data_IF_298887254072
#
_entry.id   IF_298887254072
#
_cell.length_a   1.000
_cell.length_b   1.000
_cell.length_c   1.000
_cell.angle_alpha   90.00
_cell.angle_beta   90.00
_cell.angle_gamma   90.00
#
_symmetry.space_group_name_H-M   'P 1'
#
loop_
_entity.id
_entity.type
_entity.pdbx_description
1 polymer ?
#
# COMPACT_ATOMS: atom_id res chain seq x y z
N UNK A 1 -26.42 4.12 52.68
CA UNK A 1 -25.56 3.27 51.44
C UNK A 1 -25.81 3.94 50.28
N UNK A 2 -24.39 4.44 50.24
CA UNK A 2 -24.47 5.44 48.73
C UNK A 2 -24.57 4.97 47.15
N UNK A 3 -25.13 5.98 46.65
CA UNK A 3 -25.18 5.49 45.54
C UNK A 3 -23.79 6.31 44.34
N UNK A 4 -23.06 5.01 44.46
CA UNK A 4 -21.89 5.23 43.16
C UNK A 4 -21.90 6.25 41.75
N UNK A 5 -22.61 7.47 41.53
CA UNK A 5 -22.63 8.11 40.80
C UNK A 5 -20.89 8.01 39.68
N UNK A 6 -21.54 7.88 38.56
CA UNK A 6 -20.05 7.44 37.35
C UNK A 6 -19.65 9.59 37.15
N UNK A 7 -18.47 9.71 37.69
CA UNK A 7 -18.07 10.80 37.68
C UNK A 7 -17.51 11.55 36.28
N UNK A 8 -18.40 11.67 35.15
CA UNK A 8 -18.31 12.27 33.70
C UNK A 8 -17.36 13.19 33.85
N UNK A 9 -16.19 13.79 33.25
CA UNK A 9 -15.37 14.37 33.34
C UNK A 9 -15.70 15.60 33.06
N UNK A 10 -15.56 17.49 33.20
CA UNK A 10 -16.28 18.25 33.00
C UNK A 10 -16.27 18.91 31.56
N UNK A 11 -15.49 18.77 30.87
CA UNK A 11 -15.80 18.65 29.26
C UNK A 11 -17.26 18.67 28.80
N UNK A 12 -17.48 17.35 29.14
CA UNK A 12 -19.17 17.00 28.65
C UNK A 12 -19.71 17.69 28.61
N UNK A 13 -19.88 18.81 28.95
CA UNK A 13 -20.75 19.80 29.34
C UNK A 13 -20.80 21.20 29.14
N UNK A 14 -19.88 21.75 28.07
CA UNK A 14 -20.06 22.36 27.55
C UNK A 14 -20.69 22.95 26.30
N UNK A 15 -21.52 23.31 26.42
CA UNK A 15 -23.07 23.85 25.96
C UNK A 15 -22.72 24.74 24.79
N UNK A 16 -21.66 24.91 24.31
CA UNK A 16 -21.24 25.81 23.41
C UNK A 16 -20.65 25.20 21.92
N UNK A 17 -21.01 23.77 21.38
CA UNK A 17 -20.59 22.90 20.20
C UNK A 17 -21.98 23.76 19.31
N UNK A 18 -21.69 24.70 18.32
CA UNK A 18 -22.37 25.14 16.93
C UNK A 18 -21.55 24.28 16.26
N UNK A 19 -23.08 23.47 15.78
CA UNK A 19 -22.61 22.48 14.55
C UNK A 19 -22.32 23.07 13.29
N UNK A 20 -20.82 23.06 13.04
CA UNK A 20 -20.12 23.23 11.51
C UNK A 20 -21.46 23.13 10.10
N UNK A 21 -21.88 24.09 10.02
CA UNK A 21 -22.76 23.69 8.67
C UNK A 21 -21.93 22.50 7.96
N UNK A 22 -23.35 21.89 7.56
CA UNK A 22 -23.03 20.82 6.36
C UNK A 22 -22.11 20.96 5.24
N UNK A 23 -21.34 20.81 4.77
CA UNK A 23 -20.49 20.64 3.31
C UNK A 23 -21.68 20.71 2.20
N UNK A 24 -22.47 21.45 1.69
CA UNK A 24 -23.23 21.97 1.05
C UNK A 24 -23.94 23.35 1.09
N UNK A 25 -23.33 24.38 0.55
CA UNK A 25 -23.53 25.46 -0.38
C UNK A 25 -22.56 26.73 0.13
N UNK A 26 -21.25 26.18 -0.38
CA UNK A 26 -20.12 27.69 -0.77
C UNK A 26 -20.26 28.14 -2.33
N UNK A 27 -21.35 28.52 -2.68
CA UNK A 27 -20.82 29.34 -4.02
C UNK A 27 -20.60 30.53 -3.58
N UNK A 28 -18.93 30.53 -3.14
CA UNK A 28 -18.17 32.03 -3.14
C UNK A 28 -18.14 32.69 -5.00
N UNK A 29 -19.45 33.50 -5.31
CA UNK A 29 -18.98 33.87 -6.55
C UNK A 29 -18.00 35.43 -5.81
N UNK A 30 -17.08 35.93 -6.39
CA UNK A 30 -16.39 36.60 -5.83
C UNK A 30 -16.60 37.77 -7.02
N UNK A 31 -17.12 39.16 -5.79
CA UNK A 31 -17.25 39.86 -7.16
C UNK A 31 -16.49 40.52 -7.77
N UNK A 32 -17.00 40.35 -9.27
CA UNK A 32 -16.63 40.90 -10.02
C UNK A 32 -16.07 42.50 -10.67
N UNK A 33 -15.70 43.14 -9.48
CA UNK A 33 -15.13 44.07 -9.16
C UNK A 33 -13.66 44.60 -8.87
N UNK A 34 -12.94 43.48 -8.23
CA UNK A 34 -11.39 44.16 -8.25
C UNK A 34 -10.60 43.02 -8.85
N UNK A 35 -10.53 42.93 -10.56
CA UNK A 35 -9.53 42.27 -11.09
C UNK A 35 -8.92 43.17 -11.95
N UNK A 36 -7.46 43.88 -11.64
CA UNK A 36 -6.80 44.24 -12.84
C UNK A 36 -7.46 43.84 -14.08
N UNK A 37 -7.19 44.52 -15.17
CA UNK A 37 -7.34 44.59 -16.66
C UNK A 37 -6.07 43.77 -17.33
N UNK A 38 -4.79 43.46 -16.43
CA UNK A 38 -3.39 42.75 -16.83
C UNK A 38 -3.51 41.89 -16.47
N UNK A 39 -4.06 40.68 -16.14
CA UNK A 39 -4.05 39.24 -15.54
C UNK A 39 -3.61 38.42 -17.20
N UNK A 40 -2.16 38.10 -17.37
CA UNK A 40 -2.61 36.96 -18.29
C UNK A 40 -2.63 35.77 -18.12
N UNK A 41 -2.69 35.28 -19.22
CA UNK A 41 -3.46 34.28 -20.13
C UNK A 41 -2.91 32.91 -18.76
N UNK A 42 -1.90 32.71 -18.32
CA UNK A 42 -1.62 31.88 -17.38
C UNK A 42 -2.35 31.88 -15.74
N UNK A 43 -3.54 32.36 -15.63
CA UNK A 43 -4.55 32.92 -14.60
C UNK A 43 -5.69 32.03 -14.81
N UNK A 44 -5.70 30.85 -16.22
CA UNK A 44 -6.65 30.10 -16.63
C UNK A 44 -6.42 29.11 -16.01
N UNK A 45 -6.11 28.70 -15.07
CA UNK A 45 -5.76 27.36 -14.23
C UNK A 45 -6.85 27.40 -13.38
N UNK A 46 -7.83 27.26 -13.88
CA UNK A 46 -9.35 26.54 -13.70
C UNK A 46 -8.38 25.35 -12.63
N UNK A 47 -8.86 25.54 -11.07
CA UNK A 47 -8.35 24.08 -10.62
C UNK A 47 -9.02 22.50 -10.79
N UNK A 48 -8.93 22.60 -12.25
CA UNK A 48 -8.93 21.02 -12.86
C UNK A 48 -7.65 20.55 -11.84
N UNK A 49 -7.76 20.70 -10.45
CA UNK A 49 -6.58 19.17 -9.96
C UNK A 49 -6.21 18.52 -11.49
N UNK A 50 -4.48 18.55 -11.00
CA UNK A 50 -3.68 17.04 -11.06
C UNK A 50 -4.12 15.69 -10.13
N UNK A 51 -5.53 15.63 -10.44
CA UNK A 51 -5.76 14.29 -9.62
C UNK A 51 -6.06 13.15 -10.41
N UNK A 52 -5.40 12.07 -10.40
CA UNK A 52 -5.54 10.87 -11.56
C UNK A 52 -7.38 11.29 -12.05
N UNK A 53 -7.02 11.40 -13.19
CA UNK A 53 -9.07 11.27 -14.24
C UNK A 53 -9.57 10.47 -13.54
N UNK A 54 -11.01 10.50 -13.67
CA UNK A 54 -11.53 9.67 -13.18
C UNK A 54 -11.54 8.13 -13.91
N UNK A 55 -11.64 8.26 -15.43
CA UNK A 55 -11.11 7.78 -15.82
C UNK A 55 -10.44 6.50 -15.44
N UNK A 56 -8.99 7.39 -15.29
CA UNK A 56 -7.54 6.19 -14.57
C UNK A 56 -7.77 5.74 -13.33
N UNK A 57 -8.81 6.91 -12.15
CA UNK A 57 -9.20 6.04 -10.74
C UNK A 57 -9.45 4.51 -11.20
N UNK A 58 -10.92 4.63 -11.94
CA UNK A 58 -11.74 3.40 -12.63
C UNK A 58 -11.12 2.63 -13.39
N UNK A 59 -10.15 2.87 -13.85
CA UNK A 59 -9.35 1.56 -14.48
C UNK A 59 -8.48 0.63 -13.83
N UNK A 60 -7.57 2.14 -12.35
CA UNK A 60 -7.05 1.13 -11.45
C UNK A 60 -7.56 0.28 -10.98
N UNK A 61 -8.75 0.78 -10.39
CA UNK A 61 -10.20 -0.15 -9.34
C UNK A 61 -10.22 -1.66 -10.17
N UNK A 62 -10.47 -1.56 -11.38
CA UNK A 62 -10.90 -2.66 -12.20
C UNK A 62 -9.70 -3.72 -12.01
N UNK A 63 -8.18 -2.74 -12.79
CA UNK A 63 -7.40 -3.47 -12.38
C UNK A 63 -7.22 -4.51 -10.46
N UNK A 64 -7.11 -3.77 -9.94
CA UNK A 64 -6.98 -4.26 -8.67
C UNK A 64 -8.09 -5.05 -8.20
N UNK A 65 -9.28 -5.54 -8.57
CA UNK A 65 -10.86 -5.93 -8.22
C UNK A 65 -10.19 -7.20 -9.15
N UNK A 66 -9.76 -7.07 -10.12
CA UNK A 66 -9.29 -8.40 -10.80
C UNK A 66 -8.17 -9.16 -10.05
N UNK A 67 -7.48 -8.40 -9.83
CA UNK A 67 -6.41 -9.15 -9.02
C UNK A 67 -6.65 -9.65 -7.87
N UNK A 68 -7.88 -8.88 -6.71
CA UNK A 68 -8.56 -9.58 -6.01
C UNK A 68 -9.53 -10.74 -5.96
N UNK A 69 -10.14 -10.44 -6.87
CA UNK A 69 -10.50 -11.94 -7.74
C UNK A 69 -9.87 -13.28 -7.88
N UNK A 70 -8.64 -13.22 -8.33
CA UNK A 70 -8.08 -14.18 -9.14
C UNK A 70 -7.38 -14.64 -7.41
N UNK A 71 -6.98 -13.67 -6.45
CA UNK A 71 -6.40 -13.86 -5.13
C UNK A 71 -7.66 -15.20 -4.65
N UNK A 72 -8.62 -14.34 -4.35
CA UNK A 72 -9.67 -15.27 -3.77
C UNK A 72 -9.68 -16.51 -4.42
N UNK A 73 -9.64 -16.27 -5.84
CA UNK A 73 -10.22 -18.31 -6.61
C UNK A 73 -8.77 -18.54 -6.36
N UNK A 74 -7.33 -18.53 -6.41
CA UNK A 74 -6.43 -19.21 -5.82
C UNK A 74 -6.61 -19.49 -4.57
N UNK A 75 -6.73 -18.75 -3.54
CA UNK A 75 -6.93 -19.06 -2.20
C UNK A 75 -7.77 -19.99 -1.93
N UNK A 76 -8.90 -20.09 -2.41
CA UNK A 76 -9.68 -21.23 -2.12
C UNK A 76 -9.65 -22.59 -3.16
N UNK A 77 -9.14 -22.36 -3.97
CA UNK A 77 -8.38 -23.53 -4.98
C UNK A 77 -7.33 -24.08 -4.20
N UNK A 78 -6.69 -23.12 -3.23
CA UNK A 78 -5.23 -24.00 -2.64
C UNK A 78 -6.32 -24.55 -0.66
N UNK A 79 -7.13 -23.12 -0.28
CA UNK A 79 -7.41 -23.83 1.25
C UNK A 79 -8.24 -24.54 1.70
N UNK A 80 -9.39 -24.93 0.16
CA UNK A 80 -10.55 -25.96 0.36
C UNK A 80 -10.15 -27.17 0.21
N UNK A 81 -9.43 -27.64 -0.11
CA UNK A 81 -8.41 -29.28 -0.74
C UNK A 81 -7.57 -29.26 -0.03
N UNK A 82 -6.65 -28.66 0.80
CA UNK A 82 -6.16 -28.87 2.12
C UNK A 82 -6.99 -28.75 2.83
N UNK A 83 -8.12 -28.40 3.54
CA UNK A 83 -9.14 -28.71 4.47
C UNK A 83 -9.10 -29.81 3.89
N UNK A 84 -10.12 -30.13 3.07
CA UNK A 84 -10.15 -31.59 3.13
C UNK A 84 -9.36 -32.62 3.20
N UNK A 85 -7.86 -32.55 2.78
CA UNK A 85 -6.90 -33.39 2.85
C UNK A 85 -6.61 -33.57 4.25
N UNK A 86 -6.61 -32.41 5.27
CA UNK A 86 -6.31 -32.37 6.93
C UNK A 86 -7.74 -32.90 6.98
N UNK A 87 -8.61 -33.07 6.73
CA UNK A 87 -10.43 -33.90 7.17
C UNK A 87 -10.21 -35.00 7.18
N UNK A 88 -9.52 -35.55 6.31
CA UNK A 88 -9.36 -36.95 5.75
C UNK A 88 -7.67 -37.86 6.86
N UNK A 89 -6.86 -36.87 6.65
CA UNK A 89 -5.64 -37.28 7.19
C UNK A 89 -5.46 -37.40 8.56
N UNK A 90 -6.00 -36.16 9.40
CA UNK A 90 -5.37 -36.15 11.10
C UNK A 90 -6.71 -35.71 11.68
N UNK A 91 -7.25 -36.78 12.46
CA UNK A 91 -8.18 -37.04 13.53
C UNK A 91 -8.65 -35.70 14.32
N UNK A 92 -7.28 -35.33 14.77
CA UNK A 92 -7.31 -33.88 15.55
C UNK A 92 -8.21 -32.74 14.88
N UNK A 93 -7.93 -32.40 13.24
CA UNK A 93 -8.62 -31.95 12.27
C UNK A 93 -10.19 -32.09 12.43
N UNK A 94 -10.32 -33.48 11.87
CA UNK A 94 -11.72 -33.67 11.80
C UNK A 94 -12.53 -33.38 12.68
N UNK A 95 -12.23 -34.06 14.03
CA UNK A 95 -13.07 -33.47 15.39
C UNK A 95 -13.22 -31.60 15.52
N UNK A 96 -12.66 -31.35 14.98
CA UNK A 96 -12.61 -29.49 15.17
C UNK A 96 -14.20 -29.12 14.38
N UNK A 97 -14.66 -28.32 14.97
CA UNK A 97 -16.28 -27.47 14.71
C UNK A 97 -15.80 -26.99 13.53
N UNK A 98 -16.72 -26.29 12.80
CA UNK A 98 -17.03 -26.17 10.84
C UNK A 98 -16.49 -24.43 11.18
N UNK A 99 -16.61 -24.12 12.02
CA UNK A 99 -15.86 -22.21 12.16
C UNK A 99 -14.33 -22.36 12.27
N UNK A 100 -13.97 -23.61 12.99
CA UNK A 100 -12.39 -23.14 12.83
C UNK A 100 -11.88 -24.09 11.58
N UNK A 101 -12.58 -24.59 10.44
CA UNK A 101 -12.25 -25.16 9.40
C UNK A 101 -12.42 -24.00 8.43
N UNK A 102 -13.73 -23.21 8.87
CA UNK A 102 -13.55 -22.00 7.35
C UNK A 102 -12.72 -21.11 7.59
N UNK A 103 -12.38 -21.05 9.04
CA UNK A 103 -11.24 -19.84 9.66
C UNK A 103 -9.84 -20.33 9.14
N UNK A 104 -9.53 -21.40 8.72
CA UNK A 104 -8.43 -22.15 8.19
C UNK A 104 -8.21 -21.10 6.97
N UNK A 105 -9.59 -21.54 6.13
CA UNK A 105 -9.47 -21.13 4.53
C UNK A 105 -9.46 -19.48 4.64
N UNK A 106 -9.91 -18.91 5.24
CA UNK A 106 -9.59 -17.52 5.37
C UNK A 106 -8.76 -17.14 5.77
N UNK A 107 -7.65 -17.58 6.64
CA UNK A 107 -6.31 -17.15 7.17
C UNK A 107 -5.35 -18.12 5.84
N UNK A 108 -5.77 -18.34 4.65
CA UNK A 108 -5.32 -18.81 3.29
C UNK A 108 -5.71 -17.80 2.54
N UNK A 109 -6.79 -17.59 2.32
CA UNK A 109 -7.18 -17.18 1.18
C UNK A 109 -7.67 -15.19 1.19
N UNK A 110 -7.40 -14.33 2.77
CA UNK A 110 -7.59 -12.98 2.90
C UNK A 110 -6.10 -12.99 2.73
N UNK A 111 -4.75 -13.79 3.00
CA UNK A 111 -3.51 -12.90 2.23
C UNK A 111 -3.43 -12.82 0.79
N UNK A 112 -4.03 -14.21 -0.04
CA UNK A 112 -3.71 -14.40 -1.25
C UNK A 112 -4.74 -13.30 -1.93
N UNK A 113 -5.79 -12.56 -1.81
CA UNK A 113 -6.81 -11.89 -1.60
C UNK A 113 -5.51 -10.34 -2.19
N UNK A 114 -5.46 -10.28 -0.48
CA UNK A 114 -4.44 -8.91 -0.61
C UNK A 114 -3.24 -8.89 -1.19
N UNK A 115 -2.50 -9.49 -1.00
CA UNK A 115 -1.35 -9.59 -2.41
C UNK A 115 -1.69 -9.68 -3.89
N UNK A 116 -2.93 -10.52 -4.09
CA UNK A 116 -2.86 -10.24 -5.87
C UNK A 116 -3.52 -9.13 -5.98
N UNK A 117 -4.79 -8.50 -5.49
CA UNK A 117 -5.15 -6.65 -5.36
C UNK A 117 -4.38 -5.68 -5.74
N UNK A 118 -2.80 -5.72 -5.02
CA UNK A 118 -2.18 -4.97 -4.84
C UNK A 118 -1.17 -5.11 -5.78
N UNK A 119 -0.47 -6.29 -5.98
CA UNK A 119 -0.16 -6.25 -7.20
C UNK A 119 -0.10 -5.65 -8.56
N UNK A 120 -1.75 -6.40 -8.86
CA UNK A 120 -2.81 -5.80 -10.17
C UNK A 120 -2.98 -4.19 -10.35
N UNK A 121 -2.73 -3.45 -9.01
CA UNK A 121 -2.82 -2.13 -8.81
C UNK A 121 -1.42 -1.64 -9.59
N UNK A 122 -0.25 -2.09 -8.58
CA UNK A 122 0.75 -1.62 -8.79
C UNK A 122 1.31 -1.88 -10.56
N UNK A 123 0.50 -2.68 -11.23
CA UNK A 123 1.11 -3.38 -12.12
C UNK A 123 0.32 -2.30 -13.26
N UNK A 124 -0.72 -2.07 -12.58
CA UNK A 124 -1.93 -0.97 -13.88
C UNK A 124 -0.97 0.15 -13.75
N UNK A 125 -0.69 1.14 -12.72
CA UNK A 125 -0.01 2.04 -12.22
C UNK A 125 1.36 2.38 -13.47
N UNK A 126 2.13 0.81 -13.53
CA UNK A 126 3.65 0.68 -13.79
C UNK A 126 3.07 1.33 -15.44
N UNK A 127 1.69 0.26 -15.99
CA UNK A 127 1.66 0.13 -17.55
C UNK A 127 1.21 1.65 -17.98
N UNK A 128 1.10 2.44 -17.27
CA UNK A 128 0.55 3.99 -17.74
C UNK A 128 1.38 4.89 -17.41
N UNK A 129 2.44 4.57 -16.75
CA UNK A 129 3.95 5.55 -16.62
C UNK A 129 4.36 5.54 -18.37
N UNK A 130 4.55 6.68 -18.62
CA UNK A 130 5.03 7.33 -19.56
C UNK A 130 6.11 8.15 -19.95
N UNK A 131 6.79 8.54 -20.66
CA UNK A 131 7.44 9.48 -21.13
C UNK A 131 9.09 9.98 -19.97
N UNK A 132 9.33 11.09 -19.29
CA UNK A 132 10.59 11.40 -18.65
C UNK A 132 10.59 10.65 -17.60
N UNK A 133 9.30 10.13 -17.05
CA UNK A 133 9.11 10.03 -15.21
C UNK A 133 9.91 8.24 -15.32
N UNK A 134 9.47 7.60 -16.45
CA UNK A 134 9.50 6.32 -16.79
C UNK A 134 11.01 6.17 -16.79
N UNK A 135 11.51 7.08 -17.74
CA UNK A 135 13.26 6.73 -17.98
C UNK A 135 13.98 7.14 -16.84
N UNK A 136 13.71 8.21 -15.79
CA UNK A 136 14.29 8.68 -14.46
C UNK A 136 14.27 7.54 -13.47
N UNK A 137 12.88 6.87 -13.25
CA UNK A 137 12.79 5.63 -12.62
C UNK A 137 13.87 4.19 -12.94
N UNK A 138 13.85 4.65 -14.11
CA UNK A 138 15.06 3.46 -14.53
C UNK A 138 16.27 3.92 -14.73
N UNK A 139 17.05 4.92 -14.48
CA UNK A 139 17.83 5.64 -14.55
C UNK A 139 18.45 5.84 -12.87
N UNK A 140 17.34 5.74 -12.43
CA UNK A 140 17.30 5.27 -10.53
C UNK A 140 17.84 4.06 -10.59
N UNK A 141 16.83 2.82 -10.61
CA UNK A 141 16.92 1.52 -10.74
C UNK A 141 18.55 1.04 -11.53
N UNK A 142 18.96 1.86 -12.08
CA UNK A 142 20.41 1.24 -12.78
C UNK A 142 21.63 1.90 -11.72
N UNK A 143 21.12 2.84 -11.09
CA UNK A 143 22.09 3.55 -10.26
C UNK A 143 21.95 2.72 -8.93
N UNK A 144 21.12 2.47 -8.31
CA UNK A 144 21.02 1.50 -7.46
C UNK A 144 21.59 -0.12 -7.73
N UNK A 145 21.04 -0.32 -8.71
CA UNK A 145 22.18 -1.69 -9.18
C UNK A 145 23.50 -1.57 -9.55
N UNK A 146 24.22 -0.56 -9.87
CA UNK A 146 25.69 -0.15 -9.59
C UNK A 146 25.84 -0.06 -8.61
N UNK A 147 25.47 0.69 -7.53
CA UNK A 147 25.66 0.66 -5.91
C UNK A 147 25.52 -0.58 -5.37
N UNK A 148 24.62 -1.59 -5.78
CA UNK A 148 24.15 -2.66 -5.30
C UNK A 148 25.34 -3.57 -5.28
N UNK A 149 25.84 -3.77 -6.85
CA UNK A 149 27.42 -4.01 -7.73
C UNK A 149 28.64 -4.20 -7.23
N UNK A 150 28.70 -2.89 -6.51
CA UNK A 150 29.62 -2.61 -5.57
C UNK A 150 29.90 -2.81 -3.84
N UNK A 151 28.90 -3.12 -3.99
CA UNK A 151 28.66 -3.74 -1.96
C UNK A 151 29.43 -4.83 -1.85
N UNK A 152 29.86 -5.22 -0.64
CA UNK A 152 30.42 -6.52 -0.37
C UNK A 152 29.65 -7.68 0.49
N UNK A 153 29.34 -8.72 0.38
CA UNK A 153 28.56 -9.89 0.80
C UNK A 153 27.72 -9.67 2.11
N UNK A 154 28.30 -8.74 3.08
CA UNK A 154 27.86 -8.80 4.14
C UNK A 154 26.94 -7.65 3.72
N UNK A 155 27.28 -6.25 3.69
CA UNK A 155 26.70 -4.70 2.80
C UNK A 155 25.46 -5.21 2.01
N UNK A 156 25.36 -6.43 1.06
CA UNK A 156 24.37 -6.58 0.24
C UNK A 156 23.19 -7.79 1.10
N UNK A 157 24.13 -8.47 2.02
CA UNK A 157 22.86 -9.18 2.86
C UNK A 157 22.55 -7.97 3.60
N UNK A 158 22.96 -7.26 4.14
CA UNK A 158 22.32 -5.85 5.66
C UNK A 158 21.19 -5.38 4.26
N UNK A 159 21.59 -4.46 3.06
CA UNK A 159 20.79 -4.16 2.43
C UNK A 159 19.56 -4.79 1.57
N UNK A 160 19.95 -6.24 1.60
CA UNK A 160 18.64 -6.90 1.19
C UNK A 160 17.60 -6.86 2.39
N UNK A 161 18.22 -7.27 3.92
CA UNK A 161 17.64 -7.35 4.87
C UNK A 161 16.24 -6.37 5.40
N UNK A 162 17.37 -4.73 5.16
CA UNK A 162 16.51 -3.71 5.18
C UNK A 162 15.03 -3.31 4.55
N UNK A 163 15.90 -3.32 2.84
CA UNK A 163 14.84 -3.44 1.34
C UNK A 163 13.59 -4.66 2.05
N UNK A 164 13.75 -5.88 2.85
CA UNK A 164 12.42 -6.55 3.20
C UNK A 164 12.21 -7.00 4.13
N UNK A 165 12.66 -6.17 5.19
CA UNK A 165 12.72 -5.97 6.53
C UNK A 165 11.04 -6.21 7.03
N UNK A 166 9.73 -6.24 6.72
CA UNK A 166 8.34 -6.37 6.72
C UNK A 166 8.56 -8.04 6.38
N UNK A 167 8.88 -8.08 5.18
CA UNK A 167 9.00 -9.68 5.08
C UNK A 167 9.43 -10.31 5.81
N UNK A 168 10.26 -9.94 6.57
CA UNK A 168 11.45 -10.94 7.63
C UNK A 168 10.66 -11.00 9.07
N UNK A 169 10.39 -9.37 9.11
CA UNK A 169 9.52 -9.97 10.27
C UNK A 169 8.21 -10.83 10.60
N UNK A 170 7.70 -10.91 9.07
CA UNK A 170 6.28 -11.46 8.87
C UNK A 170 6.72 -13.13 8.68
N UNK A 171 8.12 -13.17 8.01
CA UNK A 171 7.85 -14.89 7.84
C UNK A 171 9.02 -14.90 8.99
N UNK A 172 9.76 -14.41 9.95
CA UNK A 172 10.40 -14.95 11.49
C UNK A 172 9.20 -15.03 12.24
N UNK A 173 7.78 -14.49 12.02
CA UNK A 173 6.34 -14.27 13.27
C UNK A 173 6.30 -15.90 12.32
N UNK A 174 5.79 -15.92 11.04
CA UNK A 174 5.40 -17.01 10.77
C UNK A 174 5.85 -18.64 11.01
N UNK A 175 7.56 -18.61 10.79
CA UNK A 175 8.20 -19.28 11.21
C UNK A 175 8.12 -19.57 12.95
N UNK A 176 8.28 -18.66 14.02
CA UNK A 176 8.04 -18.77 15.41
C UNK A 176 6.52 -19.36 15.46
N UNK A 177 5.59 -18.74 14.59
CA UNK A 177 4.43 -19.89 15.03
C UNK A 177 4.03 -21.52 14.58
N UNK A 178 4.88 -21.97 13.81
CA UNK A 178 4.58 -22.99 13.07
C UNK A 178 5.77 -23.89 14.24
N UNK A 179 7.11 -23.48 14.06
CA UNK A 179 8.12 -23.70 15.65
C UNK A 179 7.02 -23.78 17.17
N UNK A 180 7.01 -22.73 17.35
CA UNK A 180 5.69 -23.14 18.43
C UNK A 180 4.58 -23.92 18.95
N UNK A 181 3.98 -24.60 17.54
CA UNK A 181 2.48 -25.41 17.44
C UNK A 181 3.38 -26.77 17.37
N UNK A 182 4.51 -26.85 16.52
CA UNK A 182 5.45 -28.38 16.32
C UNK A 182 5.41 -28.33 17.82
N UNK A 183 6.03 -27.80 18.35
CA UNK A 183 6.62 -27.39 19.87
C UNK A 183 5.60 -28.14 20.80
N UNK A 184 4.42 -27.55 21.16
CA UNK A 184 2.93 -27.92 21.33
C UNK A 184 2.47 -29.21 21.08
N UNK A 185 2.48 -29.36 20.15
CA UNK A 185 2.04 -30.51 19.84
C UNK A 185 2.50 -31.97 20.04
N UNK A 186 4.52 -31.78 20.21
CA UNK A 186 4.81 -32.85 20.58
C UNK A 186 4.85 -33.31 21.95
N UNK A 187 4.43 -32.26 22.80
CA UNK A 187 3.92 -32.48 24.07
C UNK A 187 3.19 -33.73 24.73
N UNK A 188 3.21 -34.53 24.97
CA UNK A 188 2.01 -35.36 25.57
C UNK A 188 1.51 -35.33 26.94
N UNK A 189 2.50 -34.47 27.79
CA UNK A 189 2.00 -34.64 29.05
C UNK A 189 1.15 -33.55 29.76
N UNK A 190 0.43 -32.50 28.47
CA UNK A 190 -0.52 -31.88 28.81
C UNK A 190 -2.13 -32.71 28.53
N UNK A 191 -3.07 -31.68 29.25
CA UNK A 191 -4.86 -32.18 28.62
C UNK A 191 -4.75 -31.00 27.54
N UNK A 192 -5.56 -31.59 26.54
CA UNK A 192 -6.05 -30.52 25.72
C UNK A 192 -6.75 -29.62 26.15
N UNK A 193 -7.16 -29.17 27.38
CA UNK A 193 -7.79 -28.18 27.28
C UNK A 193 -6.40 -27.31 27.99
N UNK A 194 -5.66 -27.62 28.94
CA UNK A 194 -4.47 -26.90 29.11
C UNK A 194 -3.05 -26.08 27.82
N UNK A 195 -3.67 -27.07 26.84
CA UNK A 195 -3.05 -26.41 25.56
C UNK A 195 -3.68 -25.69 25.20
N UNK A 196 -4.59 -25.22 25.01
CA UNK A 196 -5.45 -24.05 24.59
C UNK A 196 -5.39 -23.08 25.26
N UNK A 197 -5.36 -22.92 26.36
CA UNK A 197 -5.12 -21.78 27.47
C UNK A 197 -4.09 -21.28 27.32
N UNK A 198 -2.87 -21.96 26.92
CA UNK A 198 -1.31 -22.06 26.42
C UNK A 198 -1.30 -20.90 25.34
N UNK A 199 -1.82 -21.49 24.26
CA UNK A 199 -1.97 -21.10 22.97
C UNK A 199 -2.91 -19.76 23.12
N UNK A 200 -3.86 -19.37 24.01
CA UNK A 200 -3.91 -18.07 23.79
C UNK A 200 -3.53 -16.93 24.37
N UNK A 201 -2.55 -17.52 25.48
CA UNK A 201 -1.98 -16.41 25.94
C UNK A 201 -0.45 -16.09 24.92
N UNK A 202 0.19 -17.28 24.17
CA UNK A 202 1.19 -17.21 23.37
C UNK A 202 0.54 -16.32 22.37
N UNK A 203 -0.76 -16.52 21.75
CA UNK A 203 -1.68 -15.44 20.85
C UNK A 203 -1.05 -14.07 21.07
N UNK A 204 -1.73 -13.97 22.24
CA UNK A 204 -1.71 -12.31 22.35
C UNK A 204 -0.24 -11.68 22.92
N UNK A 205 0.48 -12.25 23.37
CA UNK A 205 1.46 -12.62 23.55
C UNK A 205 2.61 -11.69 21.99
N UNK A 206 2.24 -12.85 21.13
CA UNK A 206 2.76 -12.81 19.67
C UNK A 206 1.78 -11.38 18.67
N UNK A 207 0.88 -11.12 19.24
CA UNK A 207 0.42 -10.16 18.74
C UNK A 207 0.65 -8.79 18.73
N UNK A 208 1.01 -8.52 20.39
CA UNK A 208 1.88 -7.22 20.78
C UNK A 208 3.22 -7.56 20.28
N UNK A 209 3.90 -8.52 20.46
CA UNK A 209 5.17 -8.67 19.77
C UNK A 209 5.69 -7.89 18.43
N UNK A 210 3.83 -8.07 17.75
CA UNK A 210 4.27 -8.11 16.10
C UNK A 210 3.52 -6.39 15.77
N UNK A 211 2.72 -5.61 16.83
CA UNK A 211 2.65 -4.66 17.03
C UNK A 211 3.75 -3.79 17.58
N UNK A 212 4.57 -4.20 18.19
CA UNK A 212 5.55 -3.71 18.57
C UNK A 212 6.84 -4.01 17.44
N UNK A 213 7.03 -4.46 16.97
CA UNK A 213 7.72 -4.41 15.94
C UNK A 213 7.53 -3.98 14.87
N UNK A 214 6.20 -3.77 14.26
CA UNK A 214 5.94 -3.09 13.41
C UNK A 214 5.78 -1.54 13.79
N UNK A 215 5.79 -0.90 15.19
CA UNK A 215 6.10 0.19 14.91
C UNK A 215 7.59 0.57 15.21
N UNK A 216 8.71 -0.24 15.49
CA UNK A 216 10.09 0.02 15.89
C UNK A 216 10.24 0.16 14.52
N UNK A 217 9.98 -0.34 13.31
CA UNK A 217 10.28 -0.83 12.05
C UNK A 217 9.99 0.27 11.32
N UNK A 218 8.34 0.53 11.74
CA UNK A 218 8.21 2.39 11.10
C UNK A 218 9.17 3.50 11.76
N UNK A 219 9.02 3.41 12.65
CA UNK A 219 9.83 4.69 13.54
C UNK A 219 11.53 4.41 12.84
N UNK A 220 12.15 2.79 12.50
CA UNK A 220 13.54 3.15 11.96
C UNK A 220 13.35 3.90 11.05
N UNK A 221 12.67 3.21 9.76
CA UNK A 221 12.61 4.10 8.58
C UNK A 221 12.02 5.62 8.80
N UNK A 222 11.17 5.74 9.51
CA UNK A 222 11.06 7.63 9.78
C UNK A 222 12.38 8.05 9.87
N UNK A 223 13.41 7.21 10.77
CA UNK A 223 14.28 8.18 11.23
C UNK A 223 15.61 8.11 10.39
N UNK A 224 15.63 6.81 9.66
CA UNK A 224 16.50 6.93 8.44
C UNK A 224 16.40 7.66 6.90
N UNK A 225 15.08 7.71 7.21
CA UNK A 225 14.32 8.28 6.21
C UNK A 225 14.53 10.52 6.38
N UNK A 226 15.06 9.82 8.03
CA UNK A 226 15.06 11.87 8.63
C UNK A 226 16.64 12.11 7.88
N UNK A 227 17.20 10.84 8.60
CA UNK A 227 18.86 11.52 8.81
C UNK A 227 19.38 11.03 6.90
N UNK A 228 19.03 10.18 6.38
CA UNK A 228 19.10 10.33 4.63
C UNK A 228 18.23 10.94 3.90
N UNK A 229 17.84 12.11 4.19
CA UNK A 229 16.73 13.13 3.69
C UNK A 229 17.91 13.96 2.67
N UNK A 230 18.34 12.84 1.53
CA UNK A 230 18.80 13.57 0.21
C UNK A 230 17.45 14.02 0.13
N UNK A 231 18.00 15.38 -0.39
CA UNK A 231 17.25 16.84 -0.89
C UNK A 231 16.95 16.36 -2.25
N UNK A 232 15.55 15.64 -2.08
CA UNK A 232 15.23 14.52 -3.25
C UNK A 232 14.85 15.70 -4.48
N UNK A 233 15.84 15.50 -5.74
CA UNK A 233 16.13 16.21 -6.56
C UNK A 233 15.71 15.09 -8.04
N UNK A 234 15.07 14.32 -7.57
CA UNK A 234 14.02 13.81 -8.73
C UNK A 234 13.13 14.55 -9.18
N UNK A 235 12.79 15.54 -8.66
CA UNK A 235 12.22 16.66 -10.24
C UNK A 235 13.19 17.32 -10.79
N UNK A 236 14.19 17.73 -10.11
CA UNK A 236 15.01 18.26 -11.19
C UNK A 236 15.42 17.41 -12.05
N UNK A 237 15.95 16.10 -12.40
CA UNK A 237 15.35 14.87 -13.25
C UNK A 237 14.77 15.14 -14.01
N UNK A 238 13.44 14.77 -13.55
CA UNK A 238 12.10 15.02 -14.25
C UNK A 238 11.93 16.60 -15.48
N UNK A 239 12.02 17.47 -14.87
CA UNK A 239 12.02 18.76 -15.75
C UNK A 239 13.60 18.86 -16.62
N UNK A 240 14.48 18.25 -16.49
CA UNK A 240 15.75 18.44 -17.34
C UNK A 240 15.42 17.61 -18.69
N UNK A 241 14.56 16.46 -17.94
CA UNK A 241 14.08 15.48 -19.23
C UNK A 241 13.01 15.68 -19.80
N UNK A 242 11.87 16.84 -19.07
CA UNK A 242 10.78 16.96 -20.04
C UNK A 242 10.98 18.46 -21.35
N UNK A 243 12.72 18.91 -20.91
CA UNK A 243 12.90 20.05 -21.37
C UNK A 243 13.90 19.49 -22.13
N UNK A 244 14.55 18.75 -21.93
CA UNK A 244 14.88 17.63 -23.56
C UNK A 244 14.04 17.03 -24.19
N UNK A 245 12.88 16.27 -24.40
CA UNK A 245 12.26 16.17 -25.00
C UNK A 245 11.63 17.34 -25.76
N UNK A 246 10.81 18.32 -25.13
CA UNK A 246 10.49 19.60 -25.83
C UNK A 246 11.30 20.49 -27.00
N UNK A 247 12.57 20.16 -26.53
CA UNK A 247 13.68 20.19 -27.33
C UNK A 247 14.20 19.58 -28.76
N UNK A 248 13.89 18.10 -28.27
CA UNK A 248 13.87 17.03 -29.36
C UNK A 248 12.69 17.18 -30.53
N UNK A 249 11.15 17.51 -30.21
CA UNK A 249 10.10 17.44 -30.73
C UNK A 249 10.33 19.04 -31.51
N UNK A 250 10.62 19.78 -30.92
CA UNK A 250 10.89 21.19 -31.37
C UNK A 250 11.89 20.72 -32.96
N UNK A 251 12.75 20.75 -32.27
CA UNK A 251 13.98 20.09 -33.44
C UNK A 251 13.18 19.29 -34.90
N UNK A 252 12.86 18.36 -34.33
CA UNK A 252 12.35 16.96 -35.07
C UNK A 252 10.78 18.11 -35.69
N UNK A 253 10.25 18.74 -35.37
CA UNK A 253 9.27 19.95 -36.24
C UNK A 253 10.03 21.04 -36.99
N UNK A 254 11.18 21.49 -36.76
CA UNK A 254 11.72 21.97 -37.62
C UNK A 254 12.37 21.29 -38.99
N UNK A 255 12.83 19.83 -38.85
CA UNK A 255 13.66 19.15 -39.58
C UNK A 255 12.53 18.76 -40.63
N UNK A 256 10.79 18.27 -40.46
CA UNK A 256 9.69 18.01 -40.60
C UNK A 256 8.78 18.33 -40.37
N UNK A 257 9.03 20.30 -41.03
CA UNK A 257 7.73 20.88 -41.59
C UNK A 257 6.21 20.26 -41.69
N UNK A 258 5.20 20.50 -41.51
CA UNK A 258 3.85 19.79 -41.53
C UNK A 258 3.79 20.01 -42.88
N UNK A 259 3.54 19.16 -43.77
CA UNK A 259 3.14 18.87 -45.31
C UNK A 259 1.83 20.02 -44.94
N UNK A 260 1.41 21.13 -45.58
CA UNK A 260 0.67 22.18 -46.20
C UNK A 260 -0.52 21.16 -46.50
N UNK A 261 -1.68 20.69 -45.94
CA UNK A 261 -2.62 20.37 -46.91
C UNK A 261 -3.18 21.04 -47.71
N UNK A 262 -3.44 20.84 -48.98
CA UNK A 262 -3.81 21.63 -49.81
C UNK A 262 -5.64 21.86 -49.44
N UNK A 263 -5.48 23.27 -48.95
CA UNK A 263 -7.44 23.54 -48.79
C UNK A 263 -8.00 23.28 -50.23
N UNK A 264 -9.00 22.67 -49.60
CA UNK A 264 -10.00 22.33 -50.53
C UNK A 264 -10.87 23.62 -50.72
N UNK A 265 -10.17 24.38 -51.60
CA UNK A 265 -11.35 24.84 -52.46
C UNK A 265 -12.41 24.70 -53.05
N UNK A 266 -13.60 25.37 -52.72
CA UNK A 266 -14.78 24.67 -53.73
C UNK A 266 -15.20 23.44 -53.67
#
# INVERSE_FOLDING_TARGET
MESLGGYAPPWLYDATYKPAPAAGALHHTIPSAYLPSYLPSYLHFTLGSKFATEEEIAAHNRATVRGAIEGTAAGLALSVPGSLYLHRRWPAYRALPIQLKVMFCIFVTAPLYAIQAERRGVQYDESTWTGAGKRELKRLETDEETRWNRLNTQEKFKDWAFRNQIKIVMGSWAAGMALAGGIIWRDRQQSATQKIVQVRMWAQGLAIGVLIAAAVLTQSNSKDAAEHRMVDHSWRGMVQEFEDEERAREKYRLMHPPTRTPSSSS
#
